data_IF_006518566571
#
_entry.id   IF_006518566571
#
_cell.length_a   1.000
_cell.length_b   1.000
_cell.length_c   1.000
_cell.angle_alpha   90.00
_cell.angle_beta   90.00
_cell.angle_gamma   90.00
#
_symmetry.space_group_name_H-M   'P 1'
#
loop_
_entity.id
_entity.type
_entity.pdbx_description
1 polymer ?
#
# COMPACT_ATOMS: atom_id res chain seq x y z
N UNK A 1 2.35 -5.33 22.20
CA UNK A 1 1.76 -5.74 20.91
C UNK A 1 0.02 -5.19 21.11
N UNK A 2 -0.12 -4.05 21.19
CA UNK A 2 -1.46 -2.94 21.13
C UNK A 2 -1.59 -2.91 20.09
N UNK A 3 -2.97 -3.07 20.03
CA UNK A 3 -4.12 -3.09 18.43
C UNK A 3 -3.88 -4.37 17.89
N UNK A 4 -4.06 -5.55 18.14
CA UNK A 4 -4.24 -6.99 17.55
C UNK A 4 -5.49 -6.77 17.39
N UNK A 5 -6.50 -6.52 18.24
CA UNK A 5 -8.10 -6.53 17.61
C UNK A 5 -8.44 -5.94 17.09
N UNK A 6 -7.88 -4.36 16.59
CA UNK A 6 -8.19 -3.57 15.46
C UNK A 6 -7.90 -4.06 14.28
N UNK A 7 -6.68 -4.19 14.15
CA UNK A 7 -5.71 -5.00 13.22
C UNK A 7 -6.59 -5.95 12.27
N UNK A 8 -6.74 -7.24 13.09
CA UNK A 8 -7.45 -7.97 12.42
C UNK A 8 -9.26 -7.83 12.28
N UNK A 9 -10.00 -6.57 12.75
CA UNK A 9 -11.29 -5.95 12.55
C UNK A 9 -10.36 -5.35 11.51
N UNK A 10 -9.68 -4.55 10.61
CA UNK A 10 -9.04 -4.27 9.32
C UNK A 10 -9.13 -5.23 8.24
N UNK A 11 -8.67 -6.16 8.69
CA UNK A 11 -7.85 -7.09 7.63
C UNK A 11 -8.96 -7.91 7.72
N UNK A 12 -10.46 -7.80 8.40
CA UNK A 12 -11.25 -8.52 8.20
C UNK A 12 -12.59 -7.65 7.46
N UNK A 13 -12.56 -6.56 7.45
CA UNK A 13 -13.00 -4.83 6.24
C UNK A 13 -12.59 -5.60 5.22
N UNK A 14 -11.35 -5.32 4.97
CA UNK A 14 -10.25 -5.25 3.70
C UNK A 14 -10.84 -6.41 3.00
N UNK A 15 -10.56 -7.72 3.47
CA UNK A 15 -11.13 -8.83 2.97
C UNK A 15 -12.66 -8.87 2.02
N UNK A 16 -13.82 -8.28 3.38
CA UNK A 16 -14.74 -8.39 2.76
C UNK A 16 -15.43 -7.87 1.72
N UNK A 17 -14.19 -6.37 0.97
CA UNK A 17 -14.63 -5.93 -0.24
C UNK A 17 -13.98 -6.63 -1.57
N UNK A 18 -13.53 -7.81 -1.43
CA UNK A 18 -13.11 -9.32 -2.70
C UNK A 18 -14.37 -8.94 -2.91
N UNK A 19 -13.26 -9.04 -4.51
CA UNK A 19 -14.23 -8.75 -6.02
C UNK A 19 -15.20 -7.58 -6.14
N UNK A 20 -14.66 -6.91 -5.65
CA UNK A 20 -15.46 -5.72 -5.83
C UNK A 20 -15.06 -4.67 -7.20
N UNK A 21 -15.83 -5.00 -8.53
CA UNK A 21 -15.30 -4.18 -9.42
C UNK A 21 -14.66 -2.83 -9.01
N UNK A 22 -13.35 -2.76 -10.12
CA UNK A 22 -12.52 -1.57 -10.45
C UNK A 22 -13.25 -0.65 -11.05
N UNK A 23 -13.39 0.66 -10.46
CA UNK A 23 -14.21 1.86 -10.85
C UNK A 23 -13.23 3.52 -10.59
N UNK A 24 -12.96 4.00 -11.50
CA UNK A 24 -12.27 5.25 -11.29
C UNK A 24 -13.18 6.68 -10.10
N UNK A 25 -12.53 6.59 -9.80
CA UNK A 25 -12.68 7.63 -8.85
C UNK A 25 -14.45 7.03 -7.94
N UNK A 26 -14.41 5.65 -8.00
CA UNK A 26 -15.76 4.97 -7.12
C UNK A 26 -15.41 5.04 -5.58
N UNK A 27 -16.02 4.85 -4.69
CA UNK A 27 -16.02 4.19 -3.33
C UNK A 27 -17.36 3.62 -2.87
N UNK A 28 -17.84 2.65 -3.56
CA UNK A 28 -18.77 2.05 -3.05
C UNK A 28 -18.45 0.14 -3.42
N UNK A 29 -18.46 0.11 -2.06
CA UNK A 29 -18.63 -1.87 -1.81
C UNK A 29 -19.59 -3.04 -2.72
N UNK A 30 -19.09 -3.44 -3.27
CA UNK A 30 -19.47 -4.46 -4.33
C UNK A 30 -19.91 -3.68 -5.37
N UNK A 31 -20.17 -2.77 -5.32
CA UNK A 31 -20.38 -2.03 -7.02
C UNK A 31 -19.16 -1.43 -7.40
N UNK A 32 -17.98 -0.48 -7.16
CA UNK A 32 -17.00 0.12 -7.73
C UNK A 32 -16.68 0.70 -7.35
N UNK A 33 -14.96 0.46 -6.88
CA UNK A 33 -13.88 0.86 -6.18
C UNK A 33 -12.32 1.12 -6.91
N UNK A 34 -11.77 2.49 -6.65
CA UNK A 34 -9.97 2.37 -7.62
C UNK A 34 -9.15 2.22 -6.16
N UNK A 35 -8.07 1.86 -6.66
CA UNK A 35 -6.87 1.60 -6.02
C UNK A 35 -6.72 2.69 -4.57
N UNK A 36 -7.30 4.09 -4.92
CA UNK A 36 -6.81 5.21 -3.31
C UNK A 36 -8.09 5.08 -2.76
N UNK A 37 -9.21 4.96 -3.62
CA UNK A 37 -10.62 4.70 -2.99
C UNK A 37 -10.69 3.77 -1.76
N UNK A 38 -10.05 2.96 -2.49
CA UNK A 38 -10.53 1.28 -1.54
C UNK A 38 -9.59 1.64 0.02
N UNK A 39 -8.40 1.47 0.34
CA UNK A 39 -7.96 1.96 1.22
C UNK A 39 -8.40 3.10 2.09
N UNK A 40 -8.76 4.13 1.38
CA UNK A 40 -9.90 5.29 2.51
C UNK A 40 -11.25 4.89 2.87
N UNK A 41 -12.28 4.05 2.11
CA UNK A 41 -13.37 3.65 2.55
C UNK A 41 -12.93 1.98 3.76
N UNK A 42 -12.30 1.76 3.35
CA UNK A 42 -12.03 0.30 3.76
C UNK A 42 -11.18 0.72 5.26
N UNK A 43 -10.59 1.46 5.60
CA UNK A 43 -10.35 2.14 7.17
C UNK A 43 -11.28 3.06 7.94
N UNK A 44 -12.32 3.71 6.98
CA UNK A 44 -13.11 4.37 7.38
C UNK A 44 -14.42 3.25 8.03
N UNK A 45 -14.80 2.28 7.14
CA UNK A 45 -15.45 1.26 7.09
C UNK A 45 -14.82 0.31 8.65
N UNK A 46 -13.93 0.08 9.02
CA UNK A 46 -13.36 -0.19 10.15
C UNK A 46 -13.28 0.75 11.51
N UNK A 47 -13.21 1.67 11.40
CA UNK A 47 -13.28 2.76 12.79
C UNK A 47 -12.07 3.48 12.66
N UNK A 48 -11.47 3.09 11.68
CA UNK A 48 -10.18 3.71 12.54
C UNK A 48 -9.66 5.02 11.88
N UNK A 49 -10.53 5.75 10.48
CA UNK A 49 -10.24 6.71 10.21
C UNK A 49 -11.60 7.67 10.24
N UNK A 50 -11.59 8.66 10.22
CA UNK A 50 -12.55 9.66 10.07
C UNK A 50 -12.75 10.11 8.71
N UNK A 51 -14.52 10.44 8.08
CA UNK A 51 -14.42 9.90 6.46
C UNK A 51 -13.10 10.69 5.64
N UNK A 52 -12.45 10.05 4.80
CA UNK A 52 -11.56 11.12 4.10
C UNK A 52 -12.45 11.49 3.02
N UNK A 53 -12.46 13.15 2.63
CA UNK A 53 -12.96 13.73 1.49
C UNK A 53 -12.68 12.85 0.12
N UNK A 54 -13.75 12.98 -0.58
CA UNK A 54 -12.92 12.32 -2.20
C UNK A 54 -12.44 13.56 -2.87
N UNK A 55 -10.91 12.96 -2.81
CA UNK A 55 -9.85 14.10 -3.66
C UNK A 55 -10.48 13.75 -5.18
N UNK A 56 -10.91 14.65 -6.20
CA UNK A 56 -10.48 14.63 -7.26
C UNK A 56 -9.68 14.65 -8.18
N UNK A 57 -9.00 13.57 -8.76
CA UNK A 57 -7.68 13.04 -9.16
C UNK A 57 -8.25 12.43 -10.69
N UNK A 58 -7.34 12.37 -11.66
CA UNK A 58 -7.31 12.23 -13.23
C UNK A 58 -7.15 10.58 -13.05
N UNK A 59 -7.61 9.12 -13.21
CA UNK A 59 -6.94 8.53 -13.09
C UNK A 59 -5.40 8.02 -14.00
N UNK A 60 -5.03 8.81 -14.44
CA UNK A 60 -3.47 8.85 -15.36
C UNK A 60 -3.12 9.99 -15.02
N UNK A 61 -2.94 10.71 -14.02
CA UNK A 61 -2.46 11.61 -13.56
C UNK A 61 -1.18 11.67 -13.26
N UNK A 62 -0.21 9.92 -12.56
CA UNK A 62 0.62 9.68 -12.04
C UNK A 62 1.33 9.80 -13.41
N UNK A 63 0.87 9.67 -14.76
CA UNK A 63 1.41 9.35 -15.93
C UNK A 63 2.58 10.48 -16.60
N UNK A 64 1.49 11.74 -16.31
CA UNK A 64 1.97 13.34 -16.52
C UNK A 64 2.16 14.17 -15.67
N UNK A 65 2.39 14.14 -14.12
CA UNK A 65 2.12 14.85 -13.18
C UNK A 65 3.23 13.97 -11.93
N UNK A 66 3.84 14.74 -11.53
CA UNK A 66 4.93 14.08 -10.71
C UNK A 66 4.24 14.69 -9.16
N UNK A 67 3.16 15.38 -8.73
CA UNK A 67 2.66 15.56 -7.69
C UNK A 67 2.19 14.30 -6.84
N UNK A 68 2.29 14.00 -5.20
CA UNK A 68 2.29 13.37 -4.55
C UNK A 68 1.20 13.36 -3.98
N UNK A 69 -0.06 13.93 -4.56
CA UNK A 69 -1.78 13.97 -4.00
C UNK A 69 -2.15 12.49 -2.87
N UNK A 70 -1.90 11.55 -3.64
CA UNK A 70 -2.41 10.16 -2.54
C UNK A 70 -1.00 10.14 -1.73
N UNK A 71 0.03 9.68 -1.42
CA UNK A 71 0.57 10.32 -0.55
C UNK A 71 0.26 11.36 0.50
N UNK A 72 0.16 12.39 -0.07
CA UNK A 72 0.26 13.77 1.02
C UNK A 72 -1.71 13.19 1.93
N UNK A 73 -2.50 12.55 1.30
CA UNK A 73 -3.20 12.00 1.76
C UNK A 73 -3.38 11.25 2.77
N UNK A 74 -2.46 10.19 2.58
CA UNK A 74 -2.30 8.89 3.54
C UNK A 74 -1.45 9.76 4.82
N UNK A 75 -0.56 10.61 3.99
CA UNK A 75 0.56 11.08 5.58
C UNK A 75 -0.39 12.26 6.24
N UNK A 76 -1.98 12.20 5.96
CA UNK A 76 -2.55 13.14 6.91
C UNK A 76 -3.79 11.98 7.98
N UNK A 77 -3.42 11.13 7.87
CA UNK A 77 -4.50 9.85 8.32
C UNK A 77 -3.16 8.68 8.95
N UNK A 78 -1.79 8.48 8.91
CA UNK A 78 -0.94 7.51 8.99
C UNK A 78 0.38 7.93 9.31
N UNK A 79 0.95 7.55 9.94
CA UNK A 79 2.32 7.46 10.34
C UNK A 79 3.18 6.72 9.03
N UNK A 80 4.45 6.80 8.56
CA UNK A 80 5.08 6.22 7.76
C UNK A 80 5.96 5.60 8.39
N UNK A 81 6.32 4.06 8.67
CA UNK A 81 6.68 3.03 9.00
C UNK A 81 8.31 2.37 8.39
N UNK A 82 9.30 1.67 9.01
CA UNK A 82 10.31 1.28 8.21
C UNK A 82 9.78 0.07 7.20
N UNK A 83 10.55 -0.55 6.20
CA UNK A 83 10.01 -1.59 5.50
C UNK A 83 10.78 -2.67 6.17
N UNK A 84 10.49 -4.02 5.84
CA UNK A 84 10.43 -5.16 6.52
C UNK A 84 12.15 -5.31 6.67
N UNK A 85 12.61 -5.76 7.59
CA UNK A 85 14.11 -5.67 8.05
C UNK A 85 14.86 -4.48 7.84
N UNK A 86 14.43 -3.00 8.34
CA UNK A 86 14.96 -1.99 7.87
C UNK A 86 14.95 -1.37 9.46
N UNK A 87 16.28 -1.57 9.86
CA UNK A 87 16.64 -0.67 11.95
C UNK A 87 16.57 0.62 11.19
N UNK A 88 17.16 1.09 10.20
CA UNK A 88 17.48 2.58 9.82
C UNK A 88 17.52 1.80 8.42
N UNK A 89 17.53 2.41 7.38
CA UNK A 89 18.34 2.62 5.72
C UNK A 89 19.66 3.16 5.97
N UNK A 90 20.60 2.51 5.83
CA UNK A 90 21.65 2.87 5.89
C UNK A 90 22.18 3.23 3.79
N UNK A 91 22.63 4.65 3.76
CA UNK A 91 22.63 4.72 2.61
C UNK A 91 23.56 4.19 1.24
N UNK A 92 24.24 2.77 2.06
CA UNK A 92 25.28 1.99 1.51
C UNK A 92 24.82 0.74 1.13
N UNK A 93 23.25 0.52 1.43
CA UNK A 93 22.39 -0.94 0.52
C UNK A 93 22.04 -0.26 -1.12
N UNK A 94 21.95 0.85 -1.94
CA UNK A 94 22.06 1.43 -2.65
C UNK A 94 22.89 0.95 -3.61
N UNK A 95 23.23 -0.34 -4.22
CA UNK A 95 24.29 -0.52 -5.01
C UNK A 95 24.11 0.51 -6.36
N UNK A 96 24.70 1.03 -7.29
CA UNK A 96 24.74 2.00 -8.08
C UNK A 96 23.57 2.29 -9.37
N UNK A 97 22.68 0.95 -9.08
CA UNK A 97 21.43 0.66 -10.20
C UNK A 97 20.38 0.69 -9.12
N UNK A 98 19.93 0.71 -7.82
CA UNK A 98 18.67 0.87 -7.31
C UNK A 98 18.37 -0.55 -6.57
N UNK A 99 18.97 -1.50 -7.04
CA UNK A 99 18.11 -3.11 -7.41
C UNK A 99 18.30 -4.04 -6.02
N UNK A 100 17.82 -4.15 -5.08
CA UNK A 100 18.17 -5.15 -4.06
C UNK A 100 18.12 -6.35 -4.02
N UNK A 101 19.05 -7.63 -3.95
CA UNK A 101 19.60 -8.53 -4.65
C UNK A 101 18.72 -9.50 -4.28
N UNK A 102 17.91 -10.72 -4.71
CA UNK A 102 16.63 -11.25 -3.76
C UNK A 102 17.21 -12.30 -2.66
N UNK A 103 18.65 -12.54 -2.39
CA UNK A 103 18.99 -12.93 -1.41
C UNK A 103 19.34 -11.66 -0.04
N UNK A 104 19.38 -10.68 -0.07
CA UNK A 104 19.13 -9.69 0.84
C UNK A 104 17.80 -9.25 0.90
N UNK A 105 16.96 -8.78 0.00
CA UNK A 105 15.10 -9.16 0.09
C UNK A 105 14.85 -9.99 1.53
N UNK A 106 15.38 -11.36 1.17
CA UNK A 106 15.12 -12.85 2.19
C UNK A 106 15.90 -12.65 3.22
N UNK A 107 17.16 -12.38 3.56
CA UNK A 107 17.61 -11.68 4.71
C UNK A 107 17.08 -10.66 5.53
N UNK A 108 16.66 -9.72 4.64
CA UNK A 108 15.98 -8.72 6.03
C UNK A 108 14.93 -9.37 6.24
N UNK A 109 13.64 -9.91 5.74
CA UNK A 109 12.89 -10.75 5.77
C UNK A 109 12.96 -11.55 6.77
N UNK A 110 13.84 -12.50 6.82
CA UNK A 110 14.46 -13.22 8.09
C UNK A 110 15.11 -12.17 9.58
N UNK A 111 15.47 -11.08 9.43
CA UNK A 111 16.11 -10.69 10.66
C UNK A 111 15.02 -9.47 11.22
N UNK A 112 13.96 -9.55 10.75
CA UNK A 112 12.76 -9.11 12.11
C UNK A 112 12.72 -8.14 12.44
N UNK A 113 13.77 -6.84 12.45
CA UNK A 113 13.31 -5.32 13.36
C UNK A 113 12.13 -5.15 13.11
N UNK A 114 11.28 -5.20 12.32
CA UNK A 114 9.64 -4.64 11.85
C UNK A 114 9.00 -4.58 11.14
N UNK A 115 8.65 -5.97 10.88
CA UNK A 115 7.67 -6.14 9.01
C UNK A 115 6.42 -5.74 9.51
N UNK A 116 5.99 -5.12 8.02
CA UNK A 116 4.56 -4.21 8.01
C UNK A 116 3.42 -5.35 8.38
N UNK A 117 2.72 -4.94 9.92
CA UNK A 117 1.59 -5.39 10.18
C UNK A 117 0.39 -5.65 9.29
N UNK A 118 -0.12 -6.68 9.81
CA UNK A 118 -1.24 -6.81 9.08
C UNK A 118 -2.36 -5.91 9.51
N UNK A 119 -2.91 -5.01 8.56
CA UNK A 119 -3.70 -3.78 8.65
C UNK A 119 -3.04 -2.48 8.06
N UNK A 120 -1.56 -2.95 7.67
CA UNK A 120 -0.82 -1.28 7.58
C UNK A 120 -0.81 -1.37 5.91
N UNK A 121 -1.02 0.00 5.60
CA UNK A 121 -0.66 0.15 4.07
C UNK A 121 0.27 0.15 3.71
N UNK A 122 0.55 0.08 2.09
CA UNK A 122 1.49 0.14 1.16
C UNK A 122 1.14 0.77 -0.02
N UNK A 123 2.44 1.68 -0.32
CA UNK A 123 2.18 2.61 -1.06
C UNK A 123 3.20 1.96 -2.60
N UNK A 124 2.64 1.83 -3.66
CA UNK A 124 3.31 1.57 -4.74
C UNK A 124 3.86 3.39 -5.74
N UNK A 125 4.86 3.46 -6.11
CA UNK A 125 5.06 4.44 -7.35
C UNK A 125 4.84 3.76 -8.62
N UNK A 126 4.22 4.52 -9.25
CA UNK A 126 3.13 4.01 -10.65
C UNK A 126 3.50 5.35 -11.44
N UNK A 127 4.07 5.29 -12.77
CA UNK A 127 4.51 6.33 -13.30
C UNK A 127 5.47 7.22 -12.56
N UNK A 128 5.24 8.84 -12.09
CA UNK A 128 6.06 9.27 -11.67
C UNK A 128 5.74 9.48 -9.97
N UNK A 129 4.66 9.14 -9.69
CA UNK A 129 4.31 9.31 -8.46
C UNK A 129 3.87 8.20 -7.51
N UNK A 130 3.46 8.26 -6.55
CA UNK A 130 2.80 7.24 -5.41
C UNK A 130 1.88 7.25 -5.87
N UNK A 131 0.88 6.23 -6.70
CA UNK A 131 -0.50 5.90 -7.22
C UNK A 131 -0.87 5.13 -7.23
N UNK A 132 -0.75 4.01 -5.68
CA UNK A 132 -1.21 2.79 -6.24
C UNK A 132 -0.79 2.03 -4.70
N UNK A 133 -2.31 2.31 -3.83
CA UNK A 133 -2.15 1.29 -2.36
C UNK A 133 -2.99 0.18 -2.32
N UNK A 134 -2.20 -0.58 -1.07
CA UNK A 134 -2.90 -1.75 -1.34
C UNK A 134 -2.44 -2.13 0.97
N UNK A 135 -3.84 -2.84 1.34
CA UNK A 135 -3.49 -3.31 2.66
C UNK A 135 -3.03 -4.53 2.81
N UNK A 136 -2.00 -4.49 3.88
CA UNK A 136 -1.41 -5.59 4.27
C UNK A 136 -2.11 -6.61 5.00
N UNK A 137 -2.47 -7.73 4.40
CA UNK A 137 -2.76 -8.98 5.11
C UNK A 137 -1.93 -9.93 5.56
N UNK A 138 -0.60 -10.31 5.29
CA UNK A 138 0.66 -10.57 6.18
C UNK A 138 1.46 -10.82 4.95
N UNK A 139 2.22 -9.42 5.15
CA UNK A 139 3.27 -9.47 4.18
C UNK A 139 4.38 -10.48 3.92
N UNK A 140 4.57 -10.90 2.66
CA UNK A 140 4.27 -9.60 1.18
C UNK A 140 2.99 -10.03 0.70
N UNK A 141 2.09 -10.39 1.29
CA UNK A 141 0.55 -11.37 1.40
C UNK A 141 -0.33 -9.70 1.30
N UNK A 142 -1.04 -9.25 -0.16
CA UNK A 142 -1.73 -7.92 0.32
C UNK A 142 -3.35 -7.94 -0.38
N UNK A 143 -4.09 -7.01 -0.12
CA UNK A 143 -4.82 -7.18 -0.73
C UNK A 143 -5.01 -5.23 -1.31
N UNK A 144 -5.84 -5.44 -2.92
CA UNK A 144 -5.76 -4.27 -3.34
C UNK A 144 -6.83 -3.95 -4.61
N UNK A 145 -7.40 -2.70 -4.96
CA UNK A 145 -8.08 -2.83 -6.16
C UNK A 145 -7.27 -2.36 -7.52
N UNK A 146 -7.28 -3.46 -8.56
CA UNK A 146 -6.68 -2.98 -9.96
C UNK A 146 -6.88 -3.25 -11.11
N UNK A 147 -6.94 -2.15 -11.72
CA UNK A 147 -7.82 -1.96 -13.12
C UNK A 147 -8.03 -3.23 -13.71
N UNK A 148 -9.23 -3.59 -14.19
CA UNK A 148 -9.75 -4.37 -15.14
C UNK A 148 -9.95 -5.72 -14.19
N UNK A 149 -9.59 -6.20 -12.70
CA UNK A 149 -9.76 -7.70 -12.05
C UNK A 149 -10.39 -6.79 -10.99
N UNK A 150 -11.00 -5.52 -10.30
CA UNK A 150 -11.27 -5.34 -9.47
C UNK A 150 -10.79 -5.32 -7.86
N UNK A 151 -11.12 -5.62 -6.50
CA UNK A 151 -10.25 -6.06 -5.38
C UNK A 151 -9.90 -7.26 -5.52
N UNK A 152 -8.49 -7.97 -5.17
CA UNK A 152 -8.11 -8.79 -5.73
C UNK A 152 -6.82 -8.78 -4.17
N UNK A 153 -6.64 -10.06 -3.99
CA UNK A 153 -5.14 -10.48 -3.44
C UNK A 153 -4.11 -10.27 -4.23
N UNK A 154 -2.79 -10.31 -3.52
CA UNK A 154 -1.69 -9.90 -4.43
C UNK A 154 -0.76 -10.43 -3.86
N UNK A 155 0.40 -10.52 -4.23
CA UNK A 155 2.27 -10.53 -3.70
C UNK A 155 2.52 -9.41 -3.83
N UNK A 156 2.92 -8.56 -3.05
CA UNK A 156 3.02 -7.24 -2.62
C UNK A 156 5.07 -7.13 -2.99
N UNK A 157 5.73 -7.70 -3.44
CA UNK A 157 6.96 -8.16 -3.95
C UNK A 157 6.90 -8.75 -5.67
N UNK A 158 6.01 -8.53 -6.19
CA UNK A 158 5.77 -9.72 -7.45
C UNK A 158 5.29 -8.74 -8.20
N UNK A 159 4.40 -7.17 -7.57
CA UNK A 159 3.25 -7.12 -8.27
C UNK A 159 4.13 -6.45 -9.21
N UNK A 160 3.29 -5.82 -10.54
CA UNK A 160 3.14 -5.36 -11.80
C UNK A 160 4.56 -4.08 -11.61
N UNK A 161 3.89 -3.11 -10.34
CA UNK A 161 4.55 -2.13 -9.95
C UNK A 161 5.86 -2.09 -9.75
N UNK A 162 6.49 -2.95 -9.25
CA UNK A 162 7.44 -3.49 -8.58
C UNK A 162 8.78 -3.80 -9.25
N UNK A 163 8.32 -4.48 -10.50
CA UNK A 163 8.97 -5.06 -11.51
C UNK A 163 10.53 -4.49 -11.87
N UNK A 164 10.75 -3.33 -11.71
CA UNK A 164 12.30 -2.86 -11.81
C UNK A 164 13.11 -3.08 -10.56
N UNK A 165 12.08 -2.94 -9.41
CA UNK A 165 12.91 -3.40 -8.29
C UNK A 165 14.25 -1.64 -7.80
N UNK A 166 13.63 -0.78 -8.51
CA UNK A 166 14.60 0.47 -8.38
C UNK A 166 14.45 1.26 -7.14
N UNK A 167 15.59 1.90 -6.42
CA UNK A 167 15.74 2.46 -5.26
C UNK A 167 14.45 3.38 -5.09
N UNK A 168 14.05 3.85 -6.37
CA UNK A 168 13.29 5.23 -5.98
C UNK A 168 12.06 4.32 -5.95
N UNK A 169 11.70 3.33 -6.64
CA UNK A 169 10.29 2.44 -6.80
C UNK A 169 9.99 1.65 -5.71
N UNK A 170 11.16 1.68 -4.58
CA UNK A 170 10.77 0.42 -3.31
C UNK A 170 9.12 1.54 -2.67
N UNK A 171 8.62 0.25 -2.11
CA UNK A 171 7.12 0.30 -1.85
C UNK A 171 7.24 0.94 -0.13
N UNK A 172 6.22 2.28 -0.32
CA UNK A 172 6.55 3.00 1.39
C UNK A 172 5.25 2.07 1.97
N UNK A 173 5.84 2.10 3.79
CA UNK A 173 4.57 1.44 4.22
C UNK A 173 4.27 2.55 5.50
N UNK A 174 2.92 2.20 5.88
CA UNK A 174 1.85 3.20 6.80
C UNK A 174 1.25 2.71 7.63
N UNK A 175 1.01 2.96 9.00
CA UNK A 175 0.26 2.43 10.22
C UNK A 175 -0.97 3.62 10.48
N UNK A 176 -1.77 3.28 10.72
CA UNK A 176 -2.99 3.79 10.88
C UNK A 176 -3.04 3.78 12.52
N UNK A 177 -2.13 3.17 13.40
CA UNK A 177 -2.26 2.60 14.96
C UNK A 177 -1.29 2.94 15.76
#
# INVERSE_FOLDING_TARGET
MDHERERMGMVAEAVSWFRTPYRDCQRLKGCGVDCAQYPAAAYHAAGLVEEIPHFPYSPQWHINQREEKYLKVVLSYAREIAPPGCATWPDDLVGPRGVLGDEVVDALIKAGTYAPLPGDLVLYKVGHCHAHGAIVIAWPRIIHAVKGEGVKYGQGLEEPFHKDRLADRLPRFFTVF
#
